data_IF_079556112099
#
_entry.id   IF_079556112099
#
_cell.length_a   1.000
_cell.length_b   1.000
_cell.length_c   1.000
_cell.angle_alpha   90.00
_cell.angle_beta   90.00
_cell.angle_gamma   90.00
#
_symmetry.space_group_name_H-M   'P 1'
#
loop_
_entity.id
_entity.type
_entity.pdbx_description
1 polymer ?
#
# COMPACT_ATOMS: atom_id res chain seq x y z
N UNK A 1 5.82 10.21 -15.77
CA UNK A 1 4.12 10.38 -15.80
C UNK A 1 4.18 10.75 -14.31
N UNK A 2 3.62 12.11 -14.04
CA UNK A 2 3.57 12.43 -12.34
C UNK A 2 2.29 11.76 -11.43
N UNK A 3 2.98 11.49 -10.78
CA UNK A 3 1.85 10.82 -9.60
C UNK A 3 0.83 12.13 -9.23
N UNK A 4 1.01 13.33 -9.82
CA UNK A 4 0.10 14.19 -9.40
C UNK A 4 -0.83 13.99 -10.06
N UNK A 5 -1.19 13.04 -10.97
CA UNK A 5 -2.09 12.85 -11.99
C UNK A 5 -2.91 11.65 -11.93
N UNK A 6 -3.02 11.16 -10.73
CA UNK A 6 -3.26 10.00 -10.04
C UNK A 6 -4.67 10.29 -9.74
N UNK A 7 -6.21 9.75 -10.75
CA UNK A 7 -7.21 10.15 -10.41
C UNK A 7 -8.56 9.21 -9.44
N UNK A 8 -7.65 8.42 -8.61
CA UNK A 8 -8.22 7.84 -7.54
C UNK A 8 -10.05 6.95 -8.52
N UNK A 9 -9.85 6.94 -9.41
CA UNK A 9 -11.04 6.14 -9.68
C UNK A 9 -10.72 5.05 -9.57
N UNK A 10 -11.80 3.33 -9.97
CA UNK A 10 -11.58 2.31 -9.34
C UNK A 10 -10.87 1.79 -10.39
N UNK A 11 -10.50 2.44 -11.73
CA UNK A 11 -9.99 2.09 -12.83
C UNK A 11 -8.70 2.07 -12.49
N UNK A 12 -7.78 3.57 -11.74
CA UNK A 12 -5.97 3.74 -11.57
C UNK A 12 -6.35 3.42 -10.36
N UNK A 13 -7.36 2.43 -9.88
CA UNK A 13 -6.78 1.72 -8.42
C UNK A 13 -6.46 0.73 -8.65
N UNK A 14 -6.97 -0.70 -9.76
CA UNK A 14 -6.88 -1.23 -9.92
C UNK A 14 -5.50 -1.43 -10.98
N UNK A 15 -5.52 -0.89 -11.32
CA UNK A 15 -4.57 -0.49 -12.42
C UNK A 15 -2.91 -0.16 -11.66
N UNK A 16 -3.15 0.28 -10.75
CA UNK A 16 -1.87 0.37 -9.73
C UNK A 16 -1.56 -0.65 -9.31
N UNK A 17 -2.26 -1.36 -8.84
CA UNK A 17 -2.25 -2.76 -7.69
C UNK A 17 -1.68 -3.52 -9.08
N UNK A 18 -2.55 -3.39 -10.08
CA UNK A 18 -1.87 -4.84 -11.14
C UNK A 18 0.00 -4.39 -11.64
N UNK A 19 0.29 -3.44 -11.58
CA UNK A 19 1.35 -2.71 -12.18
C UNK A 19 2.65 -3.04 -11.57
N UNK A 20 2.12 -3.32 -10.06
CA UNK A 20 3.09 -3.25 -8.88
C UNK A 20 2.63 -4.37 -7.98
N UNK A 21 4.11 -5.03 -7.59
CA UNK A 21 3.82 -6.25 -6.62
C UNK A 21 3.38 -5.83 -5.62
N UNK A 22 3.88 -5.07 -4.87
CA UNK A 22 3.73 -4.11 -3.68
C UNK A 22 2.81 -2.46 -3.57
N UNK A 23 1.83 -2.56 -2.68
CA UNK A 23 1.49 -1.00 -3.44
C UNK A 23 1.05 -0.90 -1.97
N UNK A 24 1.45 0.17 -1.36
CA UNK A 24 1.21 1.27 0.37
C UNK A 24 0.28 2.27 0.08
N UNK A 25 -1.10 2.40 0.14
CA UNK A 25 -1.51 3.53 0.27
C UNK A 25 -1.68 4.27 1.44
N UNK A 26 -1.05 5.13 2.07
CA UNK A 26 -0.46 5.81 3.42
C UNK A 26 -0.67 6.90 3.49
N UNK A 27 -0.73 8.06 4.72
CA UNK A 27 -0.80 9.23 5.19
C UNK A 27 0.53 9.51 4.84
N UNK A 28 1.01 10.63 4.06
CA UNK A 28 2.34 11.39 3.86
C UNK A 28 3.09 9.88 2.46
N UNK A 29 4.33 10.29 3.05
CA UNK A 29 5.02 9.11 2.00
C UNK A 29 6.41 8.47 3.62
N UNK A 30 7.09 7.65 2.67
CA UNK A 30 7.76 6.67 3.43
C UNK A 30 8.93 7.73 3.93
N UNK A 31 9.17 8.49 3.25
CA UNK A 31 10.16 9.79 3.93
C UNK A 31 9.30 10.49 4.40
N UNK A 32 8.27 10.89 5.01
CA UNK A 32 7.81 12.15 5.66
C UNK A 32 6.19 11.53 5.96
N UNK A 33 6.22 10.34 6.43
CA UNK A 33 4.97 9.75 7.43
C UNK A 33 4.13 10.90 7.73
N UNK A 34 2.59 11.06 7.96
CA UNK A 34 1.65 11.90 8.72
C UNK A 34 1.33 10.91 9.60
N UNK A 35 1.07 10.09 9.57
CA UNK A 35 0.52 9.36 10.71
C UNK A 35 1.37 8.12 11.23
N UNK A 36 1.19 7.80 12.67
CA UNK A 36 1.78 6.55 13.29
C UNK A 36 1.82 5.46 12.70
N UNK A 37 0.39 5.51 12.26
CA UNK A 37 0.31 4.01 11.71
C UNK A 37 0.86 3.78 10.50
N UNK A 38 1.00 4.42 9.14
CA UNK A 38 1.47 4.55 8.15
C UNK A 38 2.79 4.72 8.10
N UNK A 39 3.45 5.17 9.42
CA UNK A 39 4.72 5.09 9.63
C UNK A 39 5.30 3.70 9.90
N UNK A 40 4.66 3.43 10.70
CA UNK A 40 4.80 1.72 11.06
C UNK A 40 4.58 0.66 9.62
N UNK A 41 3.69 0.84 9.05
CA UNK A 41 3.25 0.10 7.75
C UNK A 41 4.86 0.07 6.53
N UNK A 42 5.07 1.65 6.18
CA UNK A 42 6.12 1.88 5.86
C UNK A 42 7.47 1.60 6.12
N UNK A 43 7.48 1.44 7.13
CA UNK A 43 9.01 0.60 7.97
C UNK A 43 8.35 -0.68 7.69
N UNK A 44 8.08 -1.65 7.98
CA UNK A 44 7.64 -2.76 7.80
C UNK A 44 8.18 -2.98 6.42
N UNK A 45 7.22 -2.83 5.54
CA UNK A 45 7.57 -2.99 3.85
C UNK A 45 8.73 -2.68 3.21
N UNK A 46 9.36 -1.36 3.82
CA UNK A 46 10.95 -0.96 3.47
C UNK A 46 11.87 -2.18 3.90
N UNK A 47 11.35 -2.70 5.07
CA UNK A 47 12.40 -3.72 5.92
C UNK A 47 12.05 -4.91 4.71
N UNK A 48 11.46 -4.90 3.82
CA UNK A 48 11.15 -6.16 3.03
C UNK A 48 12.27 -6.28 1.53
N UNK A 49 12.86 -4.98 1.70
CA UNK A 49 14.15 -4.78 0.61
C UNK A 49 14.20 -5.21 -0.50
N UNK A 50 12.33 -5.44 -1.09
CA UNK A 50 12.44 -4.91 -2.46
C UNK A 50 11.69 -3.93 -2.85
N UNK A 51 11.65 -3.45 -3.87
CA UNK A 51 10.43 -2.48 -4.28
C UNK A 51 9.15 -2.26 -4.08
N UNK A 52 8.67 -1.18 -3.76
CA UNK A 52 7.30 -0.60 -3.41
C UNK A 52 6.94 0.63 -3.89
N UNK A 53 5.68 0.80 -4.51
CA UNK A 53 5.18 1.68 -4.87
C UNK A 53 4.31 2.50 -3.58
N UNK A 54 4.25 3.88 -3.39
CA UNK A 54 3.23 4.35 -2.08
C UNK A 54 2.50 5.68 -2.84
N UNK A 55 1.59 5.82 -2.06
CA UNK A 55 0.83 6.61 -2.76
C UNK A 55 0.34 7.06 -1.41
N UNK A 56 0.35 8.49 -1.47
CA UNK A 56 -0.21 9.35 -0.55
C UNK A 56 -1.65 9.79 -0.55
N UNK A 57 -2.17 9.18 0.60
CA UNK A 57 -3.75 9.36 0.32
C UNK A 57 -4.34 10.91 1.03
N UNK A 58 -3.65 12.03 1.11
CA UNK A 58 -3.32 13.12 1.68
C UNK A 58 -3.60 13.71 0.51
N UNK A 59 -2.80 13.68 -0.48
CA UNK A 59 -2.71 14.42 -1.89
C UNK A 59 -4.02 14.85 -2.18
N UNK A 60 -4.87 14.18 -2.22
CA UNK A 60 -6.06 14.65 -2.63
C UNK A 60 -7.30 14.49 -1.41
N UNK A 61 -8.09 15.59 -1.39
CA UNK A 61 -9.48 15.43 -0.21
C UNK A 61 -10.31 13.99 -1.03
N UNK A 62 -10.73 13.39 -2.29
CA UNK A 62 -11.16 12.22 -2.77
C UNK A 62 -10.55 11.02 -2.43
N UNK A 63 -9.28 10.85 -2.16
CA UNK A 63 -8.08 9.82 -2.03
C UNK A 63 -9.37 8.68 -0.68
N UNK A 64 -9.47 9.18 0.58
CA UNK A 64 -9.75 7.97 1.62
C UNK A 64 -10.93 7.64 1.20
N UNK A 65 -11.70 8.40 0.77
CA UNK A 65 -13.44 7.60 0.50
C UNK A 65 -13.22 6.92 -0.95
N UNK A 66 -12.76 7.19 -2.42
CA UNK A 66 -12.60 6.93 -2.95
C UNK A 66 -11.93 4.89 -3.01
N UNK A 67 -10.84 5.13 -1.87
CA UNK A 67 -10.22 3.92 -1.39
C UNK A 67 -10.79 2.79 -0.80
N UNK A 68 -11.15 3.43 0.42
CA UNK A 68 -12.32 3.00 1.16
C UNK A 68 -13.43 2.14 0.52
N UNK A 69 -13.99 3.11 -0.53
CA UNK A 69 -15.58 2.49 -1.32
C UNK A 69 -14.58 1.58 -2.34
N UNK A 70 -13.52 1.40 -2.90
CA UNK A 70 -13.23 0.37 -3.79
C UNK A 70 -12.61 -0.56 -2.83
N UNK A 71 -11.55 -0.74 -1.88
CA UNK A 71 -11.28 -1.92 -1.36
C UNK A 71 -12.57 -2.36 -0.30
N UNK A 72 -13.12 -1.94 0.10
CA UNK A 72 -13.99 -2.04 1.43
C UNK A 72 -13.25 -2.08 2.91
N UNK A 73 -11.84 -1.70 3.14
CA UNK A 73 -11.05 -1.71 3.97
C UNK A 73 -11.45 -0.21 4.55
N UNK A 74 -11.80 -0.42 5.55
CA UNK A 74 -12.10 1.46 6.42
C UNK A 74 -11.29 2.39 6.87
N UNK A 75 -9.90 1.61 6.92
CA UNK A 75 -8.42 2.69 7.73
C UNK A 75 -7.63 2.69 6.78
N UNK A 76 -7.08 3.69 6.78
CA UNK A 76 -5.45 4.20 6.91
C UNK A 76 -4.01 3.39 7.33
N UNK A 77 -3.13 2.73 7.09
CA UNK A 77 -2.53 2.95 5.90
C UNK A 77 -3.27 1.22 5.23
N UNK A 78 -3.06 0.70 4.10
CA UNK A 78 -3.81 -0.09 3.19
C UNK A 78 -2.40 -1.18 2.64
N UNK A 79 -2.20 -1.74 2.33
CA UNK A 79 -1.30 -2.32 2.04
C UNK A 79 -2.02 -3.54 0.75
N UNK A 80 -1.18 -3.91 -0.16
CA UNK A 80 -1.26 -4.77 -1.26
C UNK A 80 -0.24 -5.33 -1.90
N UNK A 81 -0.47 -7.12 -1.94
CA UNK A 81 0.67 -7.64 -2.49
C UNK A 81 0.14 -8.10 -3.32
N UNK A 82 0.63 -8.42 -4.56
CA UNK A 82 0.28 -9.28 -5.62
C UNK A 82 -1.08 -9.02 -6.55
N UNK A 83 -1.57 -7.61 -5.98
CA UNK A 83 -2.74 -7.25 -6.59
C UNK A 83 -4.60 -7.84 -4.95
N UNK A 84 -3.61 -8.26 -4.27
CA UNK A 84 -4.34 -8.96 -2.92
C UNK A 84 -4.18 -7.79 -1.99
N UNK A 85 -5.63 -7.06 -1.12
CA UNK A 85 -5.50 -6.46 -0.08
C UNK A 85 -4.57 -7.25 0.91
N UNK A 86 -3.49 -6.97 1.47
CA UNK A 86 -3.22 -7.89 2.69
C UNK A 86 -4.03 -6.95 3.95
N UNK A 87 -3.88 -5.68 4.29
CA UNK A 87 -4.47 -4.86 5.72
C UNK A 87 -3.81 -3.34 5.90
N UNK A 88 -3.86 -3.19 6.75
CA UNK A 88 -3.31 -2.26 7.22
C UNK A 88 -2.15 -2.22 8.13
N UNK A 89 -1.74 -1.47 9.37
CA UNK A 89 -0.20 -1.67 9.88
C UNK A 89 -0.12 -2.50 10.77
N UNK A 90 -1.42 -3.27 11.58
CA UNK A 90 -1.41 -4.02 12.16
C UNK A 90 -1.35 -5.62 12.09
N UNK A 91 -2.26 -6.00 10.79
CA UNK A 91 -1.44 -7.06 10.16
C UNK A 91 -0.82 -7.48 9.11
N UNK A 92 0.40 -6.49 8.69
CA UNK A 92 1.44 -5.86 8.50
C UNK A 92 2.85 -6.80 9.45
N UNK A 93 2.62 -5.66 10.65
CA UNK A 93 3.98 -5.64 11.12
C UNK A 93 2.96 -7.76 11.52
N UNK A 94 2.05 -7.98 12.03
CA UNK A 94 2.39 -9.45 12.73
C UNK A 94 2.68 -10.73 11.54
N UNK A 95 2.26 -10.06 10.14
CA UNK A 95 2.76 -11.10 8.97
C UNK A 95 4.16 -11.16 9.10
N UNK A 96 4.83 -9.71 9.23
CA UNK A 96 6.30 -9.90 9.20
C UNK A 96 7.03 -10.47 10.16
N UNK A 97 6.32 -9.72 11.62
CA UNK A 97 7.03 -10.91 12.41
C UNK A 97 6.69 -12.31 12.26
N UNK A 98 5.71 -13.10 11.90
CA UNK A 98 5.62 -14.35 11.56
C UNK A 98 6.56 -14.85 10.39
N UNK A 99 7.26 -14.21 9.45
CA UNK A 99 8.08 -14.23 8.38
C UNK A 99 6.84 -14.20 6.74
N UNK A 100 5.05 -14.53 7.31
CA UNK A 100 4.50 -14.59 6.10
C UNK A 100 4.88 -13.27 5.06
N UNK A 101 4.61 -12.33 5.23
CA UNK A 101 5.21 -11.07 4.73
C UNK A 101 6.36 -11.12 3.92
N UNK A 102 7.50 -11.67 4.21
CA UNK A 102 8.06 -12.10 3.43
C UNK A 102 8.20 -13.16 2.08
N UNK A 103 7.66 -14.24 2.11
CA UNK A 103 7.05 -14.82 1.72
C UNK A 103 6.03 -14.61 0.57
N UNK A 104 4.72 -13.69 0.92
CA UNK A 104 4.20 -13.12 0.11
C UNK A 104 4.88 -12.20 -1.01
N UNK A 105 5.70 -11.20 -0.08
CA UNK A 105 6.36 -10.87 -1.06
C UNK A 105 7.27 -11.61 -2.11
N UNK A 106 7.90 -12.31 -1.55
CA UNK A 106 8.40 -13.14 -2.91
C UNK A 106 7.90 -13.71 -3.94
N UNK A 107 6.84 -14.26 -3.49
CA UNK A 107 6.00 -14.79 -4.55
C UNK A 107 5.24 -13.81 -5.54
N UNK A 108 5.18 -12.39 -5.13
CA UNK A 108 4.66 -11.46 -6.13
C UNK A 108 5.58 -11.09 -6.83
N UNK A 109 6.69 -10.66 -6.46
CA UNK A 109 7.97 -10.25 -7.26
C UNK A 109 8.03 -11.13 -8.22
N UNK A 110 8.57 -12.94 -7.70
CA UNK A 110 9.00 -13.63 -8.87
C UNK A 110 8.33 -13.75 -9.92
N UNK A 111 6.74 -13.36 -9.85
CA UNK A 111 5.99 -13.62 -10.87
C UNK A 111 5.96 -12.43 -12.14
N UNK A 112 6.65 -11.92 -12.15
CA UNK A 112 7.04 -10.88 -13.20
C UNK A 112 7.32 -11.69 -14.35
#
# INVERSE_FOLDING_TARGET
MSMTEFNWTPNELQKIIEENSIVLFMKGTPEAPQCGFSNRAASVVSQLGVPFASVNVLSDPRARNALRDWSGFPTMPQLFIGGKLIGGSDIALELFQSGELQTLAANATTND
#
